data_IF_911283652634
#
_entry.id   IF_911283652634
#
_cell.length_a   1.000
_cell.length_b   1.000
_cell.length_c   1.000
_cell.angle_alpha   90.00
_cell.angle_beta   90.00
_cell.angle_gamma   90.00
#
_symmetry.space_group_name_H-M   'P 1'
#
loop_
_entity.id
_entity.type
_entity.pdbx_description
1 polymer ?
#
# COMPACT_ATOMS: atom_id res chain seq x y z
N UNK A 1 9.28 -5.58 20.18
CA UNK A 1 8.31 -4.67 19.57
C UNK A 1 8.21 -4.42 18.22
N UNK A 2 7.38 -4.59 17.60
CA UNK A 2 7.18 -4.22 16.31
C UNK A 2 6.42 -2.97 16.03
N UNK A 3 7.45 -2.21 15.02
CA UNK A 3 7.06 -0.28 14.70
C UNK A 3 6.45 -0.42 13.38
N UNK A 4 5.11 -0.37 13.37
CA UNK A 4 4.84 0.04 11.97
C UNK A 4 3.85 1.21 11.80
N UNK A 5 4.17 1.98 10.92
CA UNK A 5 3.92 3.03 10.18
C UNK A 5 2.82 3.00 9.13
N UNK A 6 1.71 3.43 9.27
CA UNK A 6 0.61 3.33 8.83
C UNK A 6 -0.01 4.11 7.72
N UNK A 7 -1.25 4.38 6.34
CA UNK A 7 -1.66 5.00 6.08
C UNK A 7 -3.08 4.65 6.15
N UNK A 8 -3.49 3.22 6.07
CA UNK A 8 -4.82 2.76 6.89
C UNK A 8 -4.29 0.93 6.71
N UNK A 9 -4.83 0.66 5.43
CA UNK A 9 -4.61 -0.85 5.52
C UNK A 9 -3.15 -2.11 5.63
N UNK A 10 -1.99 -1.46 5.72
CA UNK A 10 -0.88 -1.56 6.74
C UNK A 10 -1.09 -2.12 7.76
N UNK A 11 -1.32 -1.17 8.68
CA UNK A 11 -1.63 -1.02 10.10
C UNK A 11 -2.76 -2.19 10.35
N UNK A 12 -3.87 -2.08 9.82
CA UNK A 12 -4.92 -3.12 9.57
C UNK A 12 -4.39 -4.88 9.63
N UNK A 13 -3.62 -4.80 8.75
CA UNK A 13 -2.80 -6.50 8.38
C UNK A 13 -1.73 -7.01 9.14
N UNK A 14 -0.93 -5.92 9.85
CA UNK A 14 0.28 -6.00 10.63
C UNK A 14 -0.28 -6.38 12.11
N UNK A 15 -1.60 -5.58 12.54
CA UNK A 15 -2.54 -5.30 13.62
C UNK A 15 -2.91 -6.89 14.06
N UNK A 16 -3.71 -7.48 13.19
CA UNK A 16 -4.14 -8.39 12.97
C UNK A 16 -3.63 -10.04 12.92
N UNK A 17 -2.29 -9.61 12.58
CA UNK A 17 -1.00 -10.68 11.97
C UNK A 17 -0.37 -10.80 13.26
N UNK A 18 -0.36 -10.52 13.83
CA UNK A 18 0.44 -10.29 15.28
C UNK A 18 -0.70 -10.14 16.54
N UNK A 19 -1.86 -10.24 16.09
CA UNK A 19 -2.85 -10.07 17.65
C UNK A 19 -2.81 -11.16 18.23
N UNK A 20 -2.53 -11.47 19.51
CA UNK A 20 -2.35 -12.15 20.36
C UNK A 20 -0.99 -13.38 20.35
N UNK A 21 -0.15 -12.82 19.65
CA UNK A 21 1.00 -13.75 19.68
C UNK A 21 2.14 -13.44 20.98
N UNK A 22 2.70 -14.11 21.54
CA UNK A 22 3.18 -14.13 23.23
C UNK A 22 4.95 -13.35 22.28
N UNK A 23 4.83 -12.80 23.72
CA UNK A 23 6.42 -11.87 23.42
C UNK A 23 6.57 -10.69 22.39
N UNK A 24 5.41 -10.39 21.47
CA UNK A 24 5.18 -9.47 20.50
C UNK A 24 4.09 -8.53 20.85
N UNK A 25 4.68 -6.82 20.85
CA UNK A 25 4.03 -5.97 21.17
C UNK A 25 4.07 -5.54 19.77
N UNK A 26 3.13 -4.54 19.23
CA UNK A 26 2.75 -4.01 17.99
C UNK A 26 2.62 -2.20 18.35
N UNK A 27 3.50 -1.39 18.06
CA UNK A 27 2.95 -0.10 17.86
C UNK A 27 2.18 0.39 16.38
N UNK A 28 1.31 0.74 16.34
CA UNK A 28 0.85 0.68 14.77
C UNK A 28 0.72 2.57 14.85
N UNK A 29 1.65 3.26 14.12
CA UNK A 29 1.51 4.73 14.02
C UNK A 29 1.16 4.93 12.73
N UNK A 30 -0.20 6.21 12.85
CA UNK A 30 -1.25 6.54 11.69
C UNK A 30 -1.36 7.96 12.20
N UNK A 31 -1.60 8.63 10.46
CA UNK A 31 -1.81 10.04 10.60
C UNK A 31 -3.27 10.21 11.33
N UNK A 32 -3.36 11.57 12.14
CA UNK A 32 -4.87 11.93 12.80
C UNK A 32 -5.39 12.65 11.35
N UNK A 33 -6.67 11.49 11.63
CA UNK A 33 -7.86 12.08 10.79
C UNK A 33 -7.73 11.69 9.17
N UNK A 34 -6.48 11.13 8.38
CA UNK A 34 -6.11 10.56 7.40
C UNK A 34 -6.22 9.39 7.27
N UNK A 35 -7.11 8.69 7.81
CA UNK A 35 -7.09 7.04 7.76
C UNK A 35 -8.53 7.10 7.81
N UNK A 36 -9.50 5.99 6.95
CA UNK A 36 -10.86 5.77 7.11
C UNK A 36 -11.10 5.38 8.32
N UNK A 37 -12.74 5.34 8.68
CA UNK A 37 -13.34 5.07 9.97
C UNK A 37 -13.14 3.32 10.14
N UNK A 38 -13.32 3.08 8.74
CA UNK A 38 -13.60 1.36 8.70
C UNK A 38 -11.86 0.65 8.66
N UNK A 39 -11.08 1.46 7.76
CA UNK A 39 -9.42 1.25 8.11
C UNK A 39 -8.91 1.27 9.50
N UNK A 40 -9.35 2.32 10.24
CA UNK A 40 -8.96 2.89 11.19
C UNK A 40 -9.33 1.83 12.55
N UNK A 41 -10.48 1.24 12.47
CA UNK A 41 -11.25 0.81 13.71
C UNK A 41 -10.59 -0.99 13.66
N UNK A 42 -10.28 -1.25 12.48
CA UNK A 42 -9.51 -2.48 12.26
C UNK A 42 -8.02 -2.85 12.67
N UNK A 43 -7.42 -1.86 13.72
CA UNK A 43 -6.53 -2.05 14.53
C UNK A 43 -6.44 -1.15 15.69
N UNK A 44 -7.22 -0.19 16.04
CA UNK A 44 -7.58 0.98 17.29
C UNK A 44 -8.70 -0.20 18.12
N UNK A 45 -9.37 -0.89 18.03
CA UNK A 45 -10.42 -1.88 18.66
C UNK A 45 -9.78 -2.90 18.91
N UNK A 46 -8.34 -3.40 18.40
CA UNK A 46 -7.78 -4.71 18.94
C UNK A 46 -7.46 -4.78 20.20
N UNK A 47 -7.12 -3.87 21.18
CA UNK A 47 -6.25 -3.80 22.33
C UNK A 47 -4.81 -5.02 22.49
N UNK A 48 -5.16 -5.83 23.60
CA UNK A 48 -4.11 -6.70 24.06
C UNK A 48 -2.64 -5.90 24.21
N UNK A 49 -1.87 -6.64 22.74
CA UNK A 49 -0.81 -6.47 22.44
C UNK A 49 -0.63 -5.49 21.36
N UNK A 50 -1.32 -4.59 20.75
CA UNK A 50 -1.16 -3.54 19.66
C UNK A 50 -1.94 -2.48 20.34
N UNK A 51 -1.17 -1.71 20.03
CA UNK A 51 -1.01 0.02 20.17
C UNK A 51 -1.12 0.53 19.31
N UNK A 52 -2.15 1.56 19.41
CA UNK A 52 -2.61 2.39 18.19
C UNK A 52 -2.04 3.55 18.64
N UNK A 53 -0.97 4.34 17.72
CA UNK A 53 -0.32 5.90 18.26
C UNK A 53 -0.77 6.83 16.71
N UNK A 54 -1.90 7.82 17.68
CA UNK A 54 -2.69 8.80 16.38
C UNK A 54 -1.32 9.75 16.33
N UNK A 55 -0.78 9.94 15.13
CA UNK A 55 0.17 11.24 15.24
C UNK A 55 -0.62 12.64 14.42
N UNK A 56 -0.18 13.34 15.10
CA UNK A 56 -0.60 15.06 14.80
C UNK A 56 0.52 15.60 13.60
N UNK A 57 0.33 14.89 12.11
CA UNK A 57 1.00 14.96 10.92
C UNK A 57 0.59 14.27 10.01
N UNK A 58 1.38 13.97 8.60
CA UNK A 58 1.14 12.72 7.57
C UNK A 58 1.70 11.90 7.57
N UNK A 59 1.44 11.04 6.89
CA UNK A 59 2.06 9.31 6.83
C UNK A 59 3.87 9.42 6.63
N UNK A 60 4.60 10.53 5.64
CA UNK A 60 6.10 10.45 5.82
C UNK A 60 6.52 11.05 6.98
N UNK A 61 5.59 11.30 7.92
CA UNK A 61 6.13 11.95 9.63
C UNK A 61 6.29 10.61 10.31
N UNK A 62 4.69 9.90 10.18
CA UNK A 62 4.80 8.50 10.75
C UNK A 62 6.20 7.50 10.40
N UNK A 63 6.86 7.29 8.87
CA UNK A 63 7.53 7.03 8.95
C UNK A 63 8.73 7.51 9.17
N UNK A 64 8.98 8.49 9.73
CA UNK A 64 10.23 9.04 9.59
C UNK A 64 10.46 8.92 11.60
N UNK A 65 9.12 9.13 12.13
CA UNK A 65 9.61 8.44 13.30
C UNK A 65 9.92 7.10 13.75
N UNK A 66 9.57 5.61 13.02
CA UNK A 66 9.80 5.04 13.05
C UNK A 66 11.11 4.21 12.54
N UNK A 67 11.79 5.47 11.25
CA UNK A 67 12.89 5.32 10.86
C UNK A 67 13.90 5.45 12.12
N UNK A 68 13.63 7.00 12.62
CA UNK A 68 14.42 7.17 13.82
C UNK A 68 14.85 6.19 15.06
N UNK A 69 13.47 5.53 14.98
CA UNK A 69 13.75 4.39 16.26
C UNK A 69 14.53 3.56 15.55
N UNK A 70 14.49 3.29 14.67
CA UNK A 70 15.44 2.22 14.43
C UNK A 70 17.18 2.46 14.47
N UNK A 71 17.45 3.63 14.54
CA UNK A 71 18.88 5.11 13.90
C UNK A 71 19.21 4.77 15.76
N UNK A 72 18.47 4.93 16.56
CA UNK A 72 18.96 5.80 18.20
C UNK A 72 19.10 4.22 18.43
N UNK A 73 20.65 4.13 19.52
CA UNK A 73 21.27 3.39 20.32
C UNK A 73 20.66 3.06 21.60
N UNK A 74 20.09 4.45 22.28
CA UNK A 74 19.59 3.78 23.59
C UNK A 74 18.08 2.98 23.43
N UNK A 75 17.50 3.13 22.23
CA UNK A 75 16.43 2.72 22.02
C UNK A 75 17.05 0.85 21.46
N UNK A 76 17.81 0.55 20.77
CA UNK A 76 18.19 -0.70 20.22
C UNK A 76 18.84 -1.39 21.28
N UNK A 77 19.49 -0.70 22.65
CA UNK A 77 19.93 -1.24 23.83
C UNK A 77 18.80 -1.89 24.47
N UNK A 78 17.77 -0.92 24.73
CA UNK A 78 16.82 -1.47 25.87
C UNK A 78 15.57 -1.92 25.16
N UNK A 79 14.85 -2.12 23.81
CA UNK A 79 14.30 -2.89 23.36
C UNK A 79 14.78 -3.55 21.96
N UNK A 80 14.31 -4.90 21.26
CA UNK A 80 14.12 -5.56 20.38
C UNK A 80 13.39 -5.04 19.67
N UNK A 81 13.79 -3.84 18.75
CA UNK A 81 12.85 -3.01 17.75
C UNK A 81 12.47 -3.82 16.38
N UNK A 82 12.03 -4.62 15.78
CA UNK A 82 11.79 -4.56 14.33
C UNK A 82 10.66 -4.09 13.59
N UNK A 83 10.44 -4.20 12.38
CA UNK A 83 9.24 -3.57 11.27
C UNK A 83 8.72 -4.69 10.56
N UNK A 84 7.75 -3.72 10.58
CA UNK A 84 6.51 -4.69 9.51
C UNK A 84 6.35 -4.43 8.50
N UNK A 85 6.82 -2.79 8.30
CA UNK A 85 6.85 -2.57 6.77
C UNK A 85 7.69 -3.01 5.58
N UNK A 86 7.03 -2.77 4.69
CA UNK A 86 7.64 -3.04 3.23
C UNK A 86 9.34 -2.94 3.34
N UNK A 87 9.86 -2.23 4.43
CA UNK A 87 11.29 -2.66 4.47
C UNK A 87 11.72 -3.88 4.68
N UNK A 88 10.93 -4.59 5.63
CA UNK A 88 11.49 -5.70 5.96
C UNK A 88 11.22 -6.68 4.60
N UNK A 89 11.90 -7.26 4.64
CA UNK A 89 12.04 -8.95 3.25
C UNK A 89 10.97 -9.87 3.21
N UNK A 90 10.76 -10.34 4.53
CA UNK A 90 9.93 -10.87 4.96
C UNK A 90 8.35 -10.70 4.71
N UNK A 91 8.09 -9.26 4.49
CA UNK A 91 6.77 -8.73 4.16
C UNK A 91 6.78 -8.86 2.44
N UNK A 92 7.74 -8.35 2.06
CA UNK A 92 8.03 -8.33 0.42
C UNK A 92 8.02 -9.94 -0.25
N UNK A 93 8.97 -10.98 0.07
CA UNK A 93 9.19 -11.99 -0.52
C UNK A 93 7.55 -12.59 -0.67
N UNK A 94 6.68 -12.86 0.54
CA UNK A 94 5.54 -13.64 0.37
C UNK A 94 4.57 -12.56 -0.71
N UNK A 95 4.67 -11.80 -1.40
CA UNK A 95 3.79 -10.56 -2.48
C UNK A 95 4.24 -11.31 -3.37
N UNK A 96 5.08 -11.63 -3.91
CA UNK A 96 5.84 -12.56 -5.42
C UNK A 96 4.71 -13.64 -5.07
N UNK A 97 4.44 -14.57 -4.20
CA UNK A 97 3.50 -15.78 -4.48
C UNK A 97 2.08 -15.79 -5.32
N UNK A 98 2.06 -13.78 -5.13
CA UNK A 98 0.06 -14.16 -5.44
C UNK A 98 -0.09 -13.61 -7.05
N UNK A 99 1.86 -12.93 -7.71
CA UNK A 99 2.27 -13.19 -9.35
C UNK A 99 1.61 -14.55 -9.95
N UNK A 100 2.52 -15.43 -9.06
CA UNK A 100 3.02 -16.97 -9.47
C UNK A 100 1.61 -17.51 -9.45
N UNK A 101 0.85 -17.14 -8.55
CA UNK A 101 -0.98 -17.71 -8.55
C UNK A 101 -1.60 -16.69 -9.62
N UNK A 102 -1.41 -15.82 -9.19
CA UNK A 102 -2.47 -15.47 -11.26
C UNK A 102 -2.04 -15.76 -12.36
N UNK A 103 -0.47 -16.10 -12.71
CA UNK A 103 0.09 -16.66 -14.10
C UNK A 103 -0.42 -17.59 -14.04
N UNK A 104 -0.44 -18.88 -12.94
CA UNK A 104 -1.04 -20.39 -12.42
C UNK A 104 -2.34 -20.09 -13.55
N UNK A 105 -3.22 -18.88 -12.51
CA UNK A 105 -5.12 -18.94 -12.69
C UNK A 105 -5.10 -18.72 -14.31
N UNK A 106 -4.33 -17.99 -15.05
CA UNK A 106 -4.15 -17.76 -16.51
C UNK A 106 -3.63 -18.52 -17.29
N UNK A 107 -2.84 -19.79 -17.00
CA UNK A 107 -2.21 -20.92 -17.57
C UNK A 107 -3.05 -21.80 -17.69
N UNK A 108 -4.34 -22.14 -16.21
CA UNK A 108 -5.41 -23.29 -16.55
C UNK A 108 -5.87 -22.59 -17.66
N UNK A 109 -6.71 -20.94 -17.90
CA UNK A 109 -7.30 -20.95 -18.64
C UNK A 109 -6.52 -20.33 -20.58
N UNK A 110 -5.66 -21.19 -20.45
CA UNK A 110 -4.69 -20.76 -22.07
C UNK A 110 -4.50 -19.35 -22.01
N UNK A 111 -4.49 -18.25 -21.01
CA UNK A 111 -4.61 -16.79 -21.04
C UNK A 111 -3.02 -16.28 -20.62
N UNK A 112 -1.99 -17.05 -20.64
CA UNK A 112 -0.84 -17.02 -19.66
C UNK A 112 0.11 -16.29 -20.62
N UNK A 113 0.32 -16.59 -22.01
CA UNK A 113 0.62 -16.12 -22.88
C UNK A 113 0.65 -14.69 -23.05
N UNK A 114 1.70 -13.53 -22.96
CA UNK A 114 1.44 -12.35 -22.69
C UNK A 114 0.95 -11.67 -21.68
N UNK A 115 1.08 -11.87 -20.70
CA UNK A 115 0.68 -11.29 -19.58
C UNK A 115 1.53 -10.15 -18.88
N UNK A 116 0.56 -8.41 -18.59
CA UNK A 116 1.27 -7.38 -17.89
C UNK A 116 0.60 -7.44 -16.84
N UNK A 117 0.82 -7.02 -16.02
CA UNK A 117 0.41 -7.11 -14.43
C UNK A 117 0.26 -5.10 -14.30
N UNK A 118 -0.52 -4.74 -14.01
CA UNK A 118 -0.42 -3.53 -13.53
C UNK A 118 -0.80 -3.26 -11.96
N UNK A 119 -0.02 -2.44 -11.20
CA UNK A 119 -0.40 -2.02 -10.03
C UNK A 119 -0.06 -0.96 -9.83
N UNK A 120 -1.61 -0.65 -8.80
CA UNK A 120 -1.47 0.71 -8.22
C UNK A 120 -0.44 0.61 -7.17
N UNK A 121 0.12 1.65 -7.14
CA UNK A 121 1.67 1.84 -6.35
C UNK A 121 1.97 3.11 -5.23
N UNK A 122 1.72 2.85 -4.49
CA UNK A 122 2.03 3.97 -3.12
C UNK A 122 4.13 4.28 -2.87
N UNK A 123 3.73 2.86 -1.87
CA UNK A 123 5.50 2.41 -1.85
C UNK A 123 6.34 1.96 -2.09
N UNK A 124 5.86 1.44 -3.89
CA UNK A 124 6.19 0.48 -4.34
C UNK A 124 6.57 -0.90 -4.44
N UNK A 125 6.51 -1.37 -2.63
CA UNK A 125 6.79 -3.10 -2.49
C UNK A 125 6.17 -3.91 -2.88
N UNK A 126 5.25 -3.59 -3.66
CA UNK A 126 4.35 -4.56 -4.36
C UNK A 126 4.28 -4.66 -5.65
N UNK A 127 4.98 -3.79 -6.40
CA UNK A 127 5.32 -4.01 -7.80
C UNK A 127 6.96 -4.36 -7.65
N UNK A 128 8.10 -3.89 -6.79
CA UNK A 128 8.81 -4.47 -6.77
C UNK A 128 8.73 -6.16 -6.07
N UNK A 129 7.66 -6.74 -5.77
CA UNK A 129 7.51 -7.99 -5.25
C UNK A 129 7.05 -8.91 -6.72
N UNK A 130 6.83 -7.96 -8.02
CA UNK A 130 6.08 -8.50 -9.18
C UNK A 130 7.51 -8.60 -9.97
N UNK A 131 8.39 -7.85 -9.77
CA UNK A 131 9.93 -7.29 -10.86
C UNK A 131 10.55 -8.55 -10.19
N UNK A 132 10.60 -9.18 -8.81
CA UNK A 132 11.33 -10.00 -8.01
C UNK A 132 10.61 -11.53 -8.95
N UNK A 133 9.50 -11.59 -8.74
CA UNK A 133 8.69 -13.21 -9.59
C UNK A 133 9.27 -13.38 -10.94
N UNK A 134 9.29 -11.76 -11.62
CA UNK A 134 9.57 -11.76 -13.09
C UNK A 134 11.27 -12.47 -12.85
N UNK A 135 12.15 -11.68 -12.12
CA UNK A 135 13.66 -12.18 -12.10
C UNK A 135 13.87 -13.64 -11.53
N UNK A 136 13.03 -14.21 -11.46
CA UNK A 136 12.73 -15.45 -10.70
C UNK A 136 12.58 -16.77 -11.87
N UNK A 137 12.09 -16.29 -13.18
CA UNK A 137 11.33 -16.48 -14.07
C UNK A 137 10.34 -17.02 -14.06
N UNK A 138 9.30 -15.68 -13.58
CA UNK A 138 7.80 -15.76 -13.86
C UNK A 138 7.91 -14.32 -15.35
N UNK A 139 7.08 -15.82 -16.43
CA UNK A 139 7.27 -14.80 -17.89
C UNK A 139 5.91 -13.71 -17.66
N UNK A 140 6.36 -12.66 -17.16
CA UNK A 140 5.95 -11.13 -17.33
C UNK A 140 6.01 -10.59 -17.97
N UNK A 141 5.29 -10.15 -19.21
CA UNK A 141 5.63 -9.60 -20.77
C UNK A 141 6.29 -8.03 -19.94
N UNK A 142 5.36 -7.31 -19.51
CA UNK A 142 5.84 -6.21 -18.87
C UNK A 142 4.83 -5.14 -17.94
N UNK A 143 5.34 -4.59 -16.80
CA UNK A 143 4.50 -3.78 -15.63
C UNK A 143 3.87 -3.07 -16.40
N UNK A 144 2.80 -2.38 -15.39
CA UNK A 144 2.47 -0.39 -15.43
C UNK A 144 2.41 -0.31 -13.51
N UNK A 145 3.12 0.53 -13.69
CA UNK A 145 3.02 1.28 -12.31
C UNK A 145 2.00 2.42 -12.23
N UNK A 146 0.77 2.14 -11.69
CA UNK A 146 -0.25 2.90 -11.32
C UNK A 146 -0.30 3.88 -10.55
N UNK A 147 -0.24 5.53 -10.22
CA UNK A 147 -0.13 5.97 -9.40
C UNK A 147 -1.39 7.26 -9.65
N UNK A 148 -1.61 8.15 -8.21
CA UNK A 148 -2.39 9.12 -7.98
C UNK A 148 -1.80 10.19 -8.80
N UNK A 149 -1.81 11.53 -7.88
CA UNK A 149 -1.84 12.60 -7.94
C UNK A 149 -0.17 12.70 -7.43
N UNK A 150 0.05 12.03 -6.70
CA UNK A 150 1.79 11.65 -6.39
C UNK A 150 2.80 10.74 -7.29
N UNK A 151 3.02 11.71 -7.99
CA UNK A 151 3.40 10.85 -10.03
C UNK A 151 5.19 10.72 -9.86
N UNK A 152 5.77 10.87 -8.47
CA UNK A 152 7.24 10.95 -8.51
C UNK A 152 7.73 9.51 -9.30
N UNK A 153 7.98 8.35 -9.47
CA UNK A 153 8.18 7.57 -10.02
C UNK A 153 7.96 7.43 -11.64
N UNK A 154 6.12 8.29 -11.67
CA UNK A 154 6.21 8.43 -13.29
C UNK A 154 6.86 8.98 -13.86
N UNK A 155 7.41 10.33 -13.30
CA UNK A 155 8.07 11.55 -13.07
C UNK A 155 9.62 10.86 -13.78
N UNK A 156 10.01 9.84 -12.70
CA UNK A 156 11.09 9.40 -12.86
C UNK A 156 11.24 8.45 -14.19
N UNK A 157 9.98 7.66 -14.58
CA UNK A 157 10.46 7.11 -15.59
C UNK A 157 10.49 8.07 -16.97
N UNK A 158 9.80 9.09 -17.06
CA UNK A 158 9.87 10.05 -18.23
C UNK A 158 11.08 10.62 -18.47
N UNK A 159 11.81 11.05 -17.26
CA UNK A 159 13.18 11.87 -16.94
C UNK A 159 14.71 11.11 -16.48
N UNK A 160 14.56 9.85 -15.83
CA UNK A 160 15.24 9.26 -15.03
C UNK A 160 15.88 9.73 -14.03
N UNK A 161 15.37 11.23 -13.69
CA UNK A 161 15.20 12.13 -12.47
C UNK A 161 14.43 11.49 -11.38
N UNK A 162 14.76 11.68 -10.08
CA UNK A 162 14.31 10.90 -9.01
C UNK A 162 14.14 12.12 -8.05
N UNK A 163 13.12 12.82 -7.77
CA UNK A 163 12.93 13.94 -6.64
C UNK A 163 11.60 13.81 -5.83
N UNK A 164 11.96 13.39 -5.06
CA UNK A 164 10.74 13.40 -3.80
C UNK A 164 10.19 14.59 -3.35
N UNK A 165 9.00 14.44 -2.80
CA UNK A 165 8.40 15.70 -2.72
C UNK A 165 6.81 15.31 -1.77
N UNK A 166 6.78 16.07 -1.07
CA UNK A 166 5.58 16.07 -0.15
C UNK A 166 3.95 15.57 -0.42
N UNK A 167 3.95 14.10 0.05
CA UNK A 167 2.98 13.52 -0.31
C UNK A 167 1.25 14.55 -0.55
N UNK A 168 0.68 14.12 -1.46
CA UNK A 168 -0.65 14.97 -1.83
C UNK A 168 -1.65 13.91 -1.64
N UNK A 169 -2.84 14.56 -0.59
CA UNK A 169 -4.27 13.39 0.14
C UNK A 169 -4.65 13.67 -1.05
N UNK A 170 -5.22 12.47 -1.85
CA UNK A 170 -6.14 11.85 -2.54
C UNK A 170 -7.46 10.76 -2.59
N UNK A 171 -8.23 10.43 -3.58
CA UNK A 171 -8.96 9.57 -2.71
C UNK A 171 -8.28 7.77 -2.36
N UNK A 172 -7.20 7.83 -3.50
CA UNK A 172 -7.31 6.76 -3.49
C UNK A 172 -5.40 6.62 -1.79
N UNK A 173 -6.12 6.62 -0.69
CA UNK A 173 -5.10 7.64 0.23
C UNK A 173 -3.64 6.38 0.55
N UNK A 174 -3.70 5.18 0.38
CA UNK A 174 -3.11 4.32 0.65
C UNK A 174 -1.47 4.33 -0.35
N UNK A 175 -2.27 5.31 -1.39
CA UNK A 175 -0.69 5.63 -2.34
C UNK A 175 -0.18 6.55 -2.62
N UNK A 176 -1.10 7.71 -1.50
CA UNK A 176 0.02 8.95 -0.94
C UNK A 176 1.09 9.07 -0.50
N UNK A 177 2.28 8.98 -1.25
CA UNK A 177 3.63 8.64 -1.02
C UNK A 177 4.52 9.37 -2.01
N UNK A 178 5.00 10.43 -0.86
CA UNK A 178 6.00 11.29 -1.75
C UNK A 178 7.49 11.39 -1.91
N UNK A 179 7.95 10.11 -1.24
CA UNK A 179 9.28 9.19 -1.18
C UNK A 179 9.10 7.91 -1.45
N UNK A 180 9.27 7.11 -2.16
CA UNK A 180 8.75 5.34 -2.31
C UNK A 180 9.90 4.91 -1.84
N UNK A 181 9.76 4.59 -0.52
CA UNK A 181 11.32 3.73 -0.04
C UNK A 181 11.47 2.40 -1.03
N UNK A 182 11.06 1.98 -1.67
CA UNK A 182 11.00 0.46 -2.27
C UNK A 182 11.28 0.51 -3.86
N UNK A 183 11.76 1.93 -3.70
CA UNK A 183 11.88 2.67 -5.55
C UNK A 183 13.89 2.60 -5.49
N UNK A 184 14.43 2.58 -4.04
CA UNK A 184 15.93 1.96 -4.11
C UNK A 184 16.35 0.79 -4.50
N UNK A 185 15.27 -0.55 -3.83
CA UNK A 185 15.14 -1.81 -4.55
C UNK A 185 15.14 -2.25 -5.97
N UNK A 186 14.03 -1.75 -6.69
CA UNK A 186 13.78 -1.55 -7.95
C UNK A 186 15.33 -1.33 -8.70
N UNK A 187 15.70 0.28 -8.35
CA UNK A 187 16.84 1.04 -9.25
C UNK A 187 18.12 0.23 -9.06
N UNK A 188 18.53 -0.54 -7.70
CA UNK A 188 19.22 -1.56 -7.57
C UNK A 188 19.20 -3.39 -8.03
N UNK A 189 18.41 -3.59 -8.41
CA UNK A 189 17.71 -4.27 -9.18
C UNK A 189 17.71 -4.69 -10.51
N UNK A 190 17.95 -3.23 -10.77
CA UNK A 190 18.42 -3.00 -12.47
C UNK A 190 19.19 -2.12 -12.55
N UNK A 191 20.63 -2.27 -11.20
CA UNK A 191 21.95 -1.78 -11.46
C UNK A 191 21.95 -0.18 -11.78
N UNK A 192 20.69 0.31 -11.09
CA UNK A 192 20.73 1.86 -11.66
C UNK A 192 20.30 2.46 -12.77
N UNK A 193 20.13 1.31 -13.92
CA UNK A 193 20.19 1.74 -15.40
C UNK A 193 18.77 1.98 -15.72
N UNK A 194 18.34 3.43 -15.91
CA UNK A 194 17.08 3.71 -16.11
C UNK A 194 16.31 3.36 -17.33
N UNK A 195 17.12 2.73 -18.59
CA UNK A 195 16.35 2.31 -19.93
C UNK A 195 16.02 0.89 -19.53
N UNK A 196 16.87 -0.13 -18.61
CA UNK A 196 16.53 -1.29 -18.31
C UNK A 196 14.96 -0.71 -17.49
N UNK A 197 14.93 -0.32 -16.58
CA UNK A 197 13.78 0.07 -15.76
C UNK A 197 12.50 0.32 -16.87
N UNK A 198 12.59 1.13 -17.36
CA UNK A 198 11.95 2.22 -18.53
C UNK A 198 11.58 0.77 -19.50
N UNK A 199 12.44 -0.28 -20.25
CA UNK A 199 11.98 -0.98 -21.69
C UNK A 199 10.93 -2.36 -20.64
N UNK A 200 10.70 -2.38 -19.38
CA UNK A 200 9.99 -3.29 -18.73
C UNK A 200 9.03 -2.94 -17.74
N UNK A 201 8.82 -1.21 -17.16
CA UNK A 201 7.97 -0.56 -16.80
C UNK A 201 7.71 0.74 -17.26
N UNK A 202 6.25 0.31 -17.76
CA UNK A 202 5.93 1.91 -17.83
C UNK A 202 4.89 2.42 -16.60
N UNK A 203 4.34 3.57 -16.76
CA UNK A 203 3.89 4.81 -15.68
C UNK A 203 2.20 4.71 -16.12
N UNK A 204 1.27 5.06 -14.85
CA UNK A 204 0.33 6.32 -15.32
C UNK A 204 0.11 7.05 -14.11
N UNK A 205 -0.19 8.19 -14.55
CA UNK A 205 -1.06 8.79 -12.96
C UNK A 205 -2.33 9.21 -13.38
N UNK A 206 -3.37 9.40 -11.92
CA UNK A 206 -4.58 9.80 -12.57
C UNK A 206 -5.10 10.84 -11.20
N UNK A 207 -5.52 11.55 -11.77
CA UNK A 207 -6.89 12.64 -10.85
C UNK A 207 -7.94 12.01 -10.09
N UNK A 208 -8.12 12.53 -8.74
CA UNK A 208 -9.09 12.21 -8.09
C UNK A 208 -10.49 12.31 -8.99
N UNK A 209 -10.89 12.92 -9.90
CA UNK A 209 -11.81 13.31 -10.62
C UNK A 209 -11.90 11.65 -12.11
N UNK A 210 -10.77 11.63 -12.08
CA UNK A 210 -10.18 10.47 -13.13
C UNK A 210 -10.66 9.22 -12.45
N UNK A 211 -10.15 8.86 -11.01
CA UNK A 211 -10.43 8.03 -10.37
C UNK A 211 -12.34 7.63 -10.22
N UNK A 212 -12.76 8.94 -10.14
CA UNK A 212 -14.60 8.80 -9.66
C UNK A 212 -15.20 8.37 -11.21
N UNK A 213 -14.24 8.74 -12.29
CA UNK A 213 -14.81 8.54 -13.56
C UNK A 213 -14.80 6.89 -13.95
N UNK A 214 -13.47 6.47 -13.50
CA UNK A 214 -13.27 5.27 -13.84
C UNK A 214 -14.05 4.00 -12.89
N UNK A 215 -14.16 4.48 -11.43
CA UNK A 215 -15.21 3.44 -11.32
C UNK A 215 -17.01 3.58 -11.36
N UNK A 216 -17.65 4.82 -11.86
CA UNK A 216 -18.63 5.14 -12.28
C UNK A 216 -18.85 4.10 -13.36
N UNK A 217 -17.46 4.67 -14.68
CA UNK A 217 -18.04 3.37 -15.90
C UNK A 217 -17.60 2.17 -15.60
N UNK A 218 -16.82 1.23 -14.60
CA UNK A 218 -16.25 0.44 -14.57
C UNK A 218 -17.84 -0.24 -14.14
N UNK A 219 -18.62 0.43 -13.04
CA UNK A 219 -19.40 -0.12 -12.37
C UNK A 219 -20.70 0.06 -13.58
N UNK A 220 -21.07 0.46 -14.26
CA UNK A 220 -22.04 0.87 -15.21
C UNK A 220 -21.53 -0.45 -16.23
N UNK A 221 -20.52 -0.48 -17.24
CA UNK A 221 -20.14 -1.32 -18.05
C UNK A 221 -20.22 -3.06 -17.26
N UNK A 222 -19.77 -3.14 -16.37
CA UNK A 222 -19.63 -4.78 -15.64
C UNK A 222 -19.86 -4.73 -14.67
N UNK A 223 -20.80 -4.09 -13.73
CA UNK A 223 -21.60 -4.33 -12.64
C UNK A 223 -20.05 -4.60 -11.48
N UNK A 224 -18.71 -4.43 -11.71
CA UNK A 224 -17.90 -4.50 -10.95
C UNK A 224 -17.93 -3.14 -9.92
N UNK A 225 -17.72 -3.35 -8.82
CA UNK A 225 -16.89 -2.18 -8.11
C UNK A 225 -16.06 -2.17 -7.60
N UNK A 226 -15.25 -1.10 -7.60
CA UNK A 226 -13.82 -1.07 -7.58
C UNK A 226 -13.65 -0.09 -6.39
N UNK A 227 -12.71 -0.71 -5.93
CA UNK A 227 -11.99 0.68 -5.14
C UNK A 227 -11.30 1.78 -5.54
N UNK A 228 -10.96 2.61 -4.86
CA UNK A 228 -10.36 3.98 -5.40
C UNK A 228 -8.92 3.65 -5.89
N UNK A 229 -7.97 2.65 -5.26
CA UNK A 229 -6.97 2.03 -5.26
C UNK A 229 -7.11 1.50 -7.18
N UNK A 230 -7.83 -0.02 -6.88
CA UNK A 230 -8.01 -0.68 -7.66
C UNK A 230 -8.40 0.07 -9.23
N UNK A 231 -9.70 1.15 -8.80
CA UNK A 231 -9.56 2.20 -10.15
C UNK A 231 -8.43 2.81 -10.65
N UNK A 232 -7.53 2.81 -9.95
CA UNK A 232 -6.12 3.63 -10.45
C UNK A 232 -5.49 2.26 -12.24
N UNK A 233 -5.17 1.15 -10.86
CA UNK A 233 -4.35 -0.12 -11.58
C UNK A 233 -5.53 -0.36 -12.83
N UNK A 234 -6.89 -0.52 -13.03
CA UNK A 234 -7.97 -0.53 -13.82
C UNK A 234 -7.75 0.29 -15.06
N UNK A 235 -7.78 1.44 -14.98
CA UNK A 235 -7.88 2.51 -16.00
C UNK A 235 -6.19 2.30 -16.68
N UNK A 236 -5.35 2.08 -15.49
CA UNK A 236 -3.96 2.24 -16.48
C UNK A 236 -3.73 0.92 -17.10
N UNK A 237 -5.08 -0.56 -16.70
CA UNK A 237 -4.30 -1.17 -17.60
C UNK A 237 -5.77 -1.03 -18.96
N UNK A 238 -7.12 -0.77 -18.62
CA UNK A 238 -7.55 -0.56 -20.18
C UNK A 238 -6.83 0.29 -20.59
N UNK A 239 -6.04 1.05 -20.46
CA UNK A 239 -5.19 2.70 -21.49
C UNK A 239 -4.34 1.84 -22.36
N UNK A 240 -3.32 0.85 -21.33
CA UNK A 240 -2.08 0.68 -21.77
C UNK A 240 -2.04 -0.96 -22.09
N UNK A 241 -3.26 -1.64 -22.39
CA UNK A 241 -3.18 -2.88 -22.74
C UNK A 241 -3.56 -3.06 -24.60
N UNK A 242 -2.38 -3.90 -24.92
CA UNK A 242 -2.27 -3.59 -26.59
C UNK A 242 -3.05 -5.12 -26.98
N UNK A 243 -3.37 -5.19 -28.35
CA UNK A 243 -3.49 -6.49 -28.67
C UNK A 243 -3.04 -7.87 -28.50
N UNK A 244 -3.64 -9.10 -28.06
CA UNK A 244 -3.15 -10.01 -28.16
C UNK A 244 -2.45 -10.27 -26.44
N UNK A 245 -2.60 -9.36 -25.55
CA UNK A 245 -1.74 -9.10 -24.55
C UNK A 245 -3.14 -9.87 -23.42
N UNK A 246 -2.99 -10.24 -22.20
CA UNK A 246 -3.92 -10.23 -21.18
C UNK A 246 -3.46 -9.59 -19.93
N UNK A 247 -4.24 -8.49 -19.61
CA UNK A 247 -4.04 -7.90 -18.44
C UNK A 247 -4.46 -8.50 -17.32
N UNK A 248 -3.37 -8.48 -16.26
CA UNK A 248 -3.79 -8.44 -15.04
C UNK A 248 -3.69 -7.00 -13.52
N UNK A 249 -4.75 -6.77 -13.36
CA UNK A 249 -4.53 -5.38 -12.68
C UNK A 249 -4.74 -6.58 -11.01
N UNK A 250 -3.84 -5.00 -9.59
CA UNK A 250 -4.49 -5.78 -8.64
C UNK A 250 -5.18 -4.95 -7.64
N UNK A 251 -6.40 -5.64 -7.25
CA UNK A 251 -7.26 -4.89 -7.19
C UNK A 251 -6.93 -5.00 -5.66
N UNK A 252 -5.89 -3.72 -4.22
CA UNK A 252 -5.35 -3.66 -3.10
C UNK A 252 -6.51 -3.87 -2.16
N UNK A 253 -7.43 -3.23 -2.48
CA UNK A 253 -8.14 -3.13 -1.46
C UNK A 253 -10.21 -4.10 -1.33
N UNK A 254 -10.64 -4.10 -0.86
CA UNK A 254 -11.86 -4.11 -0.64
C UNK A 254 -12.92 -2.64 -0.96
N UNK A 255 -13.91 -2.68 -1.44
CA UNK A 255 -14.10 -1.28 -1.22
C UNK A 255 -15.18 -0.73 -0.44
N UNK A 256 -15.87 -1.95 0.76
CA UNK A 256 -16.25 -1.17 1.95
C UNK A 256 -15.31 -0.89 2.66
N UNK A 257 -14.15 -0.71 2.47
CA UNK A 257 -13.15 0.25 3.12
C UNK A 257 -13.29 1.50 3.27
N UNK A 258 -13.66 1.85 1.83
CA UNK A 258 -13.60 3.31 1.72
C UNK A 258 -15.57 3.19 1.18
N UNK A 259 -15.67 2.77 1.99
CA UNK A 259 -17.65 2.58 1.72
C UNK A 259 -18.49 4.41 1.44
N UNK A 260 -17.97 5.36 2.34
CA UNK A 260 -18.66 6.18 2.59
C UNK A 260 -18.56 7.38 1.11
N UNK A 261 -16.86 6.85 0.49
CA UNK A 261 -16.50 7.83 -0.80
C UNK A 261 -17.41 6.80 -2.02
N UNK A 262 -17.12 5.36 -1.67
CA UNK A 262 -17.49 4.54 -2.33
C UNK A 262 -18.79 4.48 -2.95
N UNK A 263 -20.13 4.57 -1.85
CA UNK A 263 -21.25 5.07 -2.38
C UNK A 263 -21.94 6.40 -2.78
N UNK A 264 -21.08 7.27 -2.17
CA UNK A 264 -21.06 8.83 -3.12
C UNK A 264 -21.06 8.59 -4.71
N UNK A 265 -19.73 8.06 -4.72
CA UNK A 265 -19.46 8.18 -6.27
C UNK A 265 -20.37 7.38 -6.91
N UNK A 266 -20.56 6.09 -6.78
CA UNK A 266 -21.47 5.19 -7.60
C UNK A 266 -23.13 5.32 -6.92
N UNK A 267 -23.40 6.14 -6.47
CA UNK A 267 -24.78 6.32 -5.89
C UNK A 267 -25.87 4.87 -5.70
N UNK A 268 -24.51 4.30 -4.65
CA UNK A 268 -25.22 2.75 -4.27
C UNK A 268 -25.09 2.44 -2.66
N UNK A 269 -25.16 1.44 -2.56
CA UNK A 269 -25.12 1.00 -0.52
C UNK A 269 -24.42 0.08 -0.79
N UNK A 270 -23.10 -0.20 -0.77
CA UNK A 270 -22.50 -1.63 -0.88
C UNK A 270 -22.83 -2.00 0.65
N UNK A 271 -22.91 -3.37 1.12
CA UNK A 271 -22.78 -3.98 1.88
C UNK A 271 -21.72 -4.29 2.55
N UNK A 272 -21.55 -4.19 4.04
CA UNK A 272 -19.94 -4.06 4.86
C UNK A 272 -19.75 -5.43 5.25
N UNK A 273 -18.62 -6.58 4.67
CA UNK A 273 -18.62 -7.82 4.78
C UNK A 273 -18.64 -7.93 6.19
N UNK A 274 -18.94 -9.22 6.96
CA UNK A 274 -19.64 -9.44 7.95
C UNK A 274 -17.88 -8.95 8.99
N UNK A 275 -17.25 -9.72 8.35
CA UNK A 275 -15.55 -9.63 9.48
C UNK A 275 -15.29 -8.11 9.31
N UNK A 276 -15.57 -7.50 8.31
CA UNK A 276 -15.28 -5.67 8.59
C UNK A 276 -16.18 -5.24 9.51
N UNK A 277 -17.41 -5.65 9.84
CA UNK A 277 -17.91 -4.70 10.31
C UNK A 277 -18.22 -5.18 11.89
N UNK A 278 -17.56 -6.03 12.38
CA UNK A 278 -16.88 -6.29 13.98
C UNK A 278 -16.35 -5.84 14.41
N UNK A 279 -15.16 -4.93 13.66
CA UNK A 279 -14.24 -4.21 14.08
C UNK A 279 -14.98 -3.22 14.29
N UNK A 280 -16.00 -2.14 13.60
CA UNK A 280 -16.72 -1.43 13.83
C UNK A 280 -17.79 -1.30 14.68
N UNK A 281 -17.74 -2.50 15.79
CA UNK A 281 -18.48 -2.56 16.84
C UNK A 281 -17.68 -2.47 18.26
N UNK A 282 -16.15 -1.90 18.14
CA UNK A 282 -15.44 -2.30 19.14
C UNK A 282 -14.90 -0.48 19.45
N UNK A 283 -14.74 -0.01 20.60
CA UNK A 283 -14.17 0.99 20.99
C UNK A 283 -12.65 1.31 20.63
N UNK A 284 -12.53 2.49 20.09
CA UNK A 284 -11.47 3.05 19.76
C UNK A 284 -10.57 3.35 20.70
N UNK A 285 -9.53 2.95 20.38
CA UNK A 285 -8.26 3.08 21.49
C UNK A 285 -7.23 3.34 20.90
N UNK A 286 -6.99 4.58 21.16
CA UNK A 286 -5.37 5.41 20.32
C UNK A 286 -4.36 6.43 21.53
N UNK A 287 -3.57 6.38 21.46
CA UNK A 287 -2.68 7.17 22.19
C UNK A 287 -2.23 8.52 20.94
N UNK A 288 -3.12 10.01 21.39
CA UNK A 288 -2.64 11.25 20.70
C UNK A 288 -1.42 11.27 21.01
N UNK A 289 -0.35 11.86 19.72
CA UNK A 289 0.92 12.19 19.90
C UNK A 289 1.35 13.06 19.01
N UNK A 290 2.32 14.10 19.38
CA UNK A 290 2.74 15.18 18.43
C UNK A 290 3.77 14.37 17.87
N UNK A 291 4.00 15.18 16.14
CA UNK A 291 4.90 14.74 15.94
C UNK A 291 6.56 14.66 16.17
N UNK A 292 7.03 14.40 17.26
CA UNK A 292 8.28 14.72 18.19
C UNK A 292 8.59 13.41 18.45
N UNK A 293 10.13 13.17 18.01
CA UNK A 293 10.83 11.90 18.32
C UNK A 293 11.47 11.41 19.85
N UNK A 294 11.43 12.75 20.49
CA UNK A 294 11.43 12.82 21.32
C UNK A 294 10.68 12.29 22.62
N UNK A 295 9.27 12.72 22.02
CA UNK A 295 8.07 12.46 22.75
C UNK A 295 7.68 10.50 22.65
N UNK A 296 8.04 10.03 21.29
CA UNK A 296 7.85 8.66 20.83
C UNK A 296 8.75 7.99 21.55
N UNK A 297 10.82 8.25 21.64
CA UNK A 297 11.24 7.84 22.44
C UNK A 297 10.91 7.27 23.52
N UNK A 298 10.37 8.42 24.63
CA UNK A 298 10.08 8.11 26.08
C UNK A 298 9.14 7.16 26.02
N UNK A 299 8.08 7.48 24.99
CA UNK A 299 7.12 6.38 25.13
C UNK A 299 7.31 4.87 25.19
N UNK A 300 8.59 4.92 23.67
CA UNK A 300 8.69 3.44 24.06
C UNK A 300 9.77 3.00 25.10
N UNK A 301 10.52 4.08 25.41
CA UNK A 301 11.01 3.09 26.76
C UNK A 301 10.31 2.63 27.82
N UNK A 302 9.35 3.44 28.09
CA UNK A 302 8.66 3.28 29.14
C UNK A 302 7.33 2.27 29.39
N UNK A 303 7.02 1.81 28.16
CA UNK A 303 6.66 0.43 27.42
C UNK A 303 7.47 -1.02 28.06
#
# INVERSE_FOLDING_TARGET
TVLVATSGDTGSAVANGFLGVEGIHVDVLYPKGKVSKIQESQFTTLGKNITAIEINGVFDDCQTLVKQAFMDEELNENKKLTSANSINVARFLPQAFYYFYAYAQLKKQNKASNMVVCVPSGNFGNICAGLFAYKMGLPIKRFIAANNANDIFYKYLQSGKYEPKPSKQTLANAMDVGDPSNFARIYDLFGGCHEKITSLISGATYTDDMIKATMQTCHKETGYVLDPHGACGYRALKEGLKNGETGVFLETAHPAKFKEKVDDILHIDIKIPSRLAEFMKGKKQSIGMNNSFAEFKEFLLNQ
#
